data_IF_401014759594
#
_entry.id   IF_401014759594
#
_cell.length_a   1.000
_cell.length_b   1.000
_cell.length_c   1.000
_cell.angle_alpha   90.00
_cell.angle_beta   90.00
_cell.angle_gamma   90.00
#
_symmetry.space_group_name_H-M   'P 1'
#
loop_
_entity.id
_entity.type
_entity.pdbx_description
1 polymer ?
#
# COMPACT_ATOMS: atom_id res chain seq x y z
N UNK A 1 6.31 22.95 0.17
CA UNK A 1 4.87 22.80 -0.18
C UNK A 1 4.22 21.67 0.21
N UNK A 2 3.67 21.14 1.36
CA UNK A 2 3.10 20.18 1.65
C UNK A 2 1.70 20.12 1.13
N UNK A 3 1.16 18.83 1.04
CA UNK A 3 0.20 18.21 0.19
C UNK A 3 -1.20 18.01 0.91
N UNK A 4 -0.89 18.22 2.38
CA UNK A 4 -1.21 18.18 3.52
C UNK A 4 -1.02 18.12 4.57
N UNK A 5 -1.84 19.02 5.62
CA UNK A 5 -1.02 18.92 7.43
C UNK A 5 -1.39 17.42 7.85
N UNK A 6 -2.12 16.58 7.68
CA UNK A 6 -2.11 14.98 7.95
C UNK A 6 -0.73 14.79 7.49
N UNK A 7 -1.21 13.10 8.07
CA UNK A 7 -0.02 12.27 7.58
C UNK A 7 -0.02 11.40 6.23
N UNK A 8 0.82 11.30 5.47
CA UNK A 8 0.78 10.07 4.24
C UNK A 8 1.13 8.72 4.72
N UNK A 9 -0.05 7.79 3.63
CA UNK A 9 0.08 6.81 3.68
C UNK A 9 0.31 6.58 2.49
N UNK A 10 1.31 5.60 1.91
CA UNK A 10 1.84 4.97 0.54
C UNK A 10 1.09 3.59 0.67
N UNK A 11 0.16 3.56 -0.54
CA UNK A 11 -0.04 2.00 -1.17
C UNK A 11 0.87 1.52 -2.08
N UNK A 12 1.95 1.04 -2.09
CA UNK A 12 2.84 0.06 -3.39
C UNK A 12 2.01 -0.96 -3.71
N UNK A 13 2.08 -0.93 -5.33
CA UNK A 13 1.43 -1.91 -5.81
C UNK A 13 3.22 -2.48 -6.54
N UNK A 14 4.67 -3.14 -5.82
CA UNK A 14 5.51 -3.30 -7.31
C UNK A 14 5.25 -3.89 -8.63
N UNK A 15 5.58 -3.29 -9.80
CA UNK A 15 5.27 -3.56 -11.22
C UNK A 15 6.45 -4.74 -11.35
N UNK A 16 6.42 -5.50 -11.71
CA UNK A 16 7.08 -7.01 -12.48
C UNK A 16 8.08 -7.57 -11.47
N UNK A 17 8.81 -8.47 -11.34
CA UNK A 17 9.11 -9.31 -10.35
C UNK A 17 10.72 -8.80 -10.76
N UNK A 18 11.20 -8.96 -12.08
CA UNK A 18 11.95 -8.56 -12.26
C UNK A 18 13.11 -6.87 -12.16
N UNK A 19 11.52 -6.31 -11.78
CA UNK A 19 12.09 -4.66 -11.41
C UNK A 19 12.14 -4.94 -9.36
N UNK A 20 11.34 -5.24 -9.28
CA UNK A 20 11.44 -5.84 -7.54
C UNK A 20 12.98 -6.14 -7.29
N UNK A 21 12.87 -7.41 -7.96
CA UNK A 21 14.57 -7.81 -7.85
C UNK A 21 15.82 -6.41 -8.38
N UNK A 22 15.92 -6.25 -9.10
CA UNK A 22 17.28 -5.53 -9.47
C UNK A 22 16.99 -4.14 -8.45
N UNK A 23 15.80 -3.38 -8.18
CA UNK A 23 15.90 -2.67 -7.58
C UNK A 23 15.61 -2.52 -6.21
N UNK A 24 15.53 -3.40 -5.72
CA UNK A 24 14.96 -4.06 -3.91
C UNK A 24 15.28 -3.02 -2.82
N UNK A 25 17.19 -3.02 -3.09
CA UNK A 25 17.92 -2.04 -2.08
C UNK A 25 16.93 -0.42 -1.98
N UNK A 26 16.72 -0.31 -3.55
CA UNK A 26 16.21 1.38 -3.61
C UNK A 26 14.82 1.17 -3.16
N UNK A 27 13.97 0.43 -3.81
CA UNK A 27 12.56 0.29 -2.73
C UNK A 27 12.47 0.20 -1.29
N UNK A 28 13.28 -0.57 -0.96
CA UNK A 28 13.49 -0.96 0.76
C UNK A 28 13.89 1.07 1.36
N UNK A 29 14.11 1.76 0.47
CA UNK A 29 14.49 3.01 0.89
C UNK A 29 13.62 4.14 0.53
N UNK A 30 12.83 4.16 -0.23
CA UNK A 30 12.09 4.96 -1.08
C UNK A 30 11.32 5.46 -0.32
N UNK A 31 10.59 5.17 0.81
CA UNK A 31 9.21 5.09 0.75
C UNK A 31 9.70 6.06 2.74
N UNK A 32 10.53 6.50 2.92
CA UNK A 32 11.06 6.56 4.37
C UNK A 32 10.38 8.09 4.87
N UNK A 33 9.94 8.84 3.25
CA UNK A 33 8.82 9.88 3.99
C UNK A 33 7.51 9.88 4.14
N UNK A 34 6.98 8.46 3.69
CA UNK A 34 5.68 7.91 4.25
C UNK A 34 5.41 8.23 5.52
N UNK A 35 4.44 8.46 6.55
CA UNK A 35 4.24 7.79 7.65
C UNK A 35 4.13 6.52 7.74
N UNK A 36 3.22 5.39 7.17
CA UNK A 36 2.75 4.03 6.78
C UNK A 36 2.99 4.13 5.48
N UNK A 37 3.33 2.60 5.31
CA UNK A 37 3.38 1.81 4.12
C UNK A 37 2.69 0.32 3.98
N UNK A 38 1.44 0.41 2.73
CA UNK A 38 1.00 -0.99 3.04
C UNK A 38 1.67 -1.39 1.44
N UNK A 39 2.36 -2.51 1.75
CA UNK A 39 3.10 -2.96 0.57
C UNK A 39 1.67 -4.19 -0.04
N UNK A 40 1.48 -3.98 -1.68
CA UNK A 40 0.34 -5.02 -1.83
C UNK A 40 1.03 -6.19 -3.00
N UNK A 41 0.95 -7.49 -3.37
CA UNK A 41 1.46 -8.21 -4.02
C UNK A 41 1.56 -7.73 -5.18
N UNK A 42 3.44 -8.33 -6.19
CA UNK A 42 3.62 -7.72 -7.16
C UNK A 42 2.71 -7.96 -8.64
N UNK A 43 2.66 -6.64 -9.37
CA UNK A 43 1.93 -7.13 -10.66
C UNK A 43 2.71 -7.36 -11.30
N UNK A 44 2.68 -8.76 -11.71
CA UNK A 44 2.99 -9.11 -12.47
C UNK A 44 3.93 -9.55 -13.74
N UNK A 45 2.73 -8.63 -14.43
CA UNK A 45 2.91 -8.62 -15.63
C UNK A 45 3.56 -8.97 -16.68
N UNK A 46 3.26 -10.49 -16.91
CA UNK A 46 3.42 -11.66 -17.70
C UNK A 46 4.81 -12.48 -17.17
N UNK A 47 5.50 -11.88 -15.76
CA UNK A 47 6.59 -12.79 -15.60
C UNK A 47 6.20 -13.88 -14.57
N UNK A 48 7.02 -14.49 -14.38
CA UNK A 48 7.01 -15.80 -13.22
C UNK A 48 7.27 -15.36 -11.68
N UNK A 49 6.86 -15.67 -10.79
CA UNK A 49 7.63 -15.31 -9.62
C UNK A 49 8.95 -15.64 -9.25
N UNK A 50 9.66 -14.77 -9.07
CA UNK A 50 10.92 -14.90 -8.37
C UNK A 50 11.10 -15.33 -6.76
N UNK A 51 11.49 -16.04 -6.52
CA UNK A 51 11.97 -16.76 -5.25
C UNK A 51 13.04 -15.48 -4.05
N UNK A 52 12.08 -14.69 -3.22
CA UNK A 52 12.72 -14.06 -2.58
C UNK A 52 12.53 -12.73 -2.27
N UNK A 53 11.54 -12.47 -3.97
CA UNK A 53 11.24 -11.32 -4.55
C UNK A 53 9.60 -10.84 -4.76
N UNK A 54 8.98 -11.01 -3.71
CA UNK A 54 7.68 -10.66 -3.13
C UNK A 54 7.43 -9.87 -2.30
N UNK A 55 5.67 -9.47 -1.80
CA UNK A 55 5.38 -8.02 -1.43
C UNK A 55 5.93 -8.23 0.32
N UNK A 56 6.29 -9.62 0.73
CA UNK A 56 6.32 -10.13 1.86
C UNK A 56 7.68 -9.27 2.45
N UNK A 57 8.96 -9.98 1.41
CA UNK A 57 10.12 -9.98 1.49
C UNK A 57 10.13 -7.84 1.39
N UNK A 58 9.64 -7.36 0.39
CA UNK A 58 10.05 -5.85 0.94
C UNK A 58 9.36 -5.23 1.82
N UNK A 59 8.12 -5.46 2.50
CA UNK A 59 7.56 -5.40 3.68
C UNK A 59 8.17 -5.84 5.06
N UNK A 60 9.39 -6.79 4.88
CA UNK A 60 10.45 -7.31 5.87
C UNK A 60 11.64 -6.02 5.45
N UNK A 61 12.04 -5.58 4.26
CA UNK A 61 13.11 -5.04 4.06
C UNK A 61 12.72 -3.66 4.22
N UNK A 62 11.82 -2.96 4.33
CA UNK A 62 11.02 -1.98 4.62
C UNK A 62 11.90 -1.72 6.03
N UNK A 63 10.87 -2.73 6.69
CA UNK A 63 10.99 -2.71 8.44
C UNK A 63 12.67 -2.51 8.93
N UNK A 64 13.08 -3.60 8.18
CA UNK A 64 14.78 -3.46 8.41
C UNK A 64 15.54 -2.38 8.27
N UNK A 65 15.22 -1.55 7.39
CA UNK A 65 15.45 0.09 7.39
C UNK A 65 15.16 0.66 8.10
N UNK A 66 14.36 0.77 8.62
CA UNK A 66 13.61 1.42 9.55
C UNK A 66 12.31 1.83 9.77
N UNK A 67 11.91 1.80 8.30
CA UNK A 67 10.60 2.24 8.24
C UNK A 67 9.89 2.09 9.89
N UNK A 68 9.08 3.52 10.28
CA UNK A 68 8.26 3.30 11.15
C UNK A 68 7.10 2.29 11.62
N UNK A 69 6.10 2.34 10.25
CA UNK A 69 4.54 1.81 9.94
C UNK A 69 4.95 0.87 8.56
N UNK A 70 5.27 -0.56 9.09
CA UNK A 70 4.19 -1.37 7.47
C UNK A 70 3.65 -2.01 7.95
N UNK A 71 2.89 -2.87 6.61
CA UNK A 71 1.65 -3.48 6.42
C UNK A 71 1.71 -4.38 5.13
N UNK A 72 1.04 -5.39 5.07
CA UNK A 72 0.96 -6.12 3.10
C UNK A 72 -0.10 -6.18 3.69
N UNK A 73 -0.54 -6.50 2.44
CA UNK A 73 -2.08 -7.44 2.01
C UNK A 73 -1.91 -7.97 1.05
N UNK A 74 -2.78 -8.87 0.93
CA UNK A 74 -2.67 -10.29 0.29
C UNK A 74 -3.39 -10.24 -1.04
N UNK A 75 -4.17 -9.16 -0.80
CA UNK A 75 -5.01 -8.49 -2.20
C UNK A 75 -6.10 -7.14 -1.89
N UNK A 76 -7.30 -7.00 -3.04
CA UNK A 76 -7.37 -5.49 -3.13
C UNK A 76 -8.61 -5.50 -1.94
N UNK A 77 -9.21 -6.64 -1.37
CA UNK A 77 -10.45 -6.71 -0.31
C UNK A 77 -9.85 -6.48 1.26
N UNK A 78 -8.64 -6.82 0.74
CA UNK A 78 -7.56 -5.89 2.30
C UNK A 78 -7.44 -4.57 2.57
N UNK A 79 -7.44 -4.04 1.35
CA UNK A 79 -7.24 -2.33 1.23
C UNK A 79 -7.76 -1.54 2.13
N UNK A 80 -8.56 -1.41 1.92
CA UNK A 80 -10.01 -0.84 2.29
C UNK A 80 -9.64 -1.11 3.95
N UNK A 81 -10.20 -2.26 4.47
CA UNK A 81 -10.21 -2.29 6.36
C UNK A 81 -8.72 -1.69 7.09
N UNK A 82 -7.70 -2.06 5.66
CA UNK A 82 -6.31 -1.55 6.41
C UNK A 82 -6.10 0.03 6.75
N UNK A 83 -6.56 0.28 5.41
CA UNK A 83 -6.36 2.05 5.14
C UNK A 83 -7.38 2.56 6.15
N UNK A 84 -9.12 2.16 6.59
CA UNK A 84 -9.17 2.47 7.58
C UNK A 84 -8.47 2.00 8.88
N UNK A 85 -8.05 0.96 9.42
CA UNK A 85 -7.26 1.07 10.33
C UNK A 85 -6.20 1.84 11.06
N UNK A 86 -5.68 2.40 9.90
CA UNK A 86 -4.78 3.15 9.61
C UNK A 86 -4.53 5.16 9.57
N UNK A 87 -5.65 5.15 9.13
CA UNK A 87 -5.85 6.47 8.48
C UNK A 87 -6.85 7.54 9.45
N UNK A 88 -6.28 8.31 10.07
CA UNK A 88 -7.15 9.65 10.30
C UNK A 88 -7.73 10.82 9.82
N UNK A 89 -8.40 11.36 10.04
CA UNK A 89 -9.04 12.66 9.53
C UNK A 89 -7.81 13.71 8.67
N UNK A 90 -7.70 14.12 8.03
CA UNK A 90 -6.81 14.84 6.94
C UNK A 90 -5.51 13.99 6.83
N UNK A 91 -5.18 12.92 7.05
CA UNK A 91 -4.34 11.94 6.03
C UNK A 91 -4.72 11.99 4.61
N UNK A 92 -3.35 11.47 4.24
CA UNK A 92 -3.33 11.42 2.36
C UNK A 92 -3.26 9.75 2.21
N UNK A 93 -4.21 9.32 1.81
CA UNK A 93 -3.59 8.07 0.72
C UNK A 93 -2.96 8.43 -0.35
N UNK A 94 -1.76 8.12 -0.78
CA UNK A 94 -1.42 7.71 -1.84
C UNK A 94 -0.81 6.33 -2.64
N UNK A 95 -1.55 5.97 -3.34
CA UNK A 95 -1.81 4.89 -4.28
C UNK A 95 -0.27 4.97 -5.35
N UNK A 96 0.80 4.09 -5.58
CA UNK A 96 1.96 4.46 -5.83
C UNK A 96 1.94 2.18 -6.62
N UNK A 97 1.95 2.90 -8.19
CA UNK A 97 2.52 1.58 -8.62
C UNK A 97 1.95 1.88 -10.48
N UNK A 98 1.90 0.19 -10.93
CA UNK A 98 1.18 0.59 -12.17
C UNK A 98 0.28 -0.53 -12.37
N UNK A 99 -0.32 -0.86 -13.23
CA UNK A 99 -1.63 -2.14 -13.04
C UNK A 99 -2.53 -1.90 -12.42
N UNK A 100 -3.45 -2.78 -11.79
CA UNK A 100 -4.81 -2.73 -10.95
C UNK A 100 -4.81 -1.73 -9.92
N UNK A 101 -3.46 -0.95 -9.45
CA UNK A 101 -3.52 -0.11 -8.49
C UNK A 101 -4.23 0.79 -8.47
N UNK A 102 -4.47 1.61 -9.49
CA UNK A 102 -5.17 2.69 -10.27
C UNK A 102 -6.55 2.63 -9.72
N UNK A 103 -7.32 0.84 -10.76
CA UNK A 103 -8.48 0.57 -10.10
C UNK A 103 -8.80 0.64 -8.55
N UNK A 104 -8.38 0.28 -7.72
CA UNK A 104 -8.17 0.17 -6.38
C UNK A 104 -7.99 1.67 -5.50
N UNK A 105 -6.99 2.61 -6.06
CA UNK A 105 -7.57 3.86 -5.93
C UNK A 105 -9.04 4.46 -6.12
N UNK A 106 -9.48 3.99 -7.41
CA UNK A 106 -10.72 4.31 -7.84
C UNK A 106 -11.67 3.88 -6.93
N UNK A 107 -11.36 2.94 -6.54
CA UNK A 107 -12.63 2.08 -5.78
C UNK A 107 -12.53 2.52 -4.27
N UNK A 108 -11.57 2.63 -3.74
CA UNK A 108 -11.30 2.61 -2.25
C UNK A 108 -12.72 3.44 -1.40
N UNK A 109 -12.12 5.10 -1.81
CA UNK A 109 -13.86 5.71 -1.39
C UNK A 109 -14.67 5.33 -1.47
N UNK A 110 -15.24 4.61 -2.12
CA UNK A 110 -16.55 3.69 -2.19
C UNK A 110 -16.59 3.11 -1.07
N UNK A 111 -15.45 1.88 -0.84
CA UNK A 111 -14.99 0.69 -0.59
C UNK A 111 -15.22 1.75 0.70
N UNK A 112 -14.30 2.72 1.39
CA UNK A 112 -14.10 3.31 2.51
C UNK A 112 -15.53 3.66 3.43
N UNK A 113 -16.80 4.83 2.33
CA UNK A 113 -17.57 4.87 2.59
C UNK A 113 -18.97 3.56 3.39
N UNK A 114 -18.87 2.75 2.28
CA UNK A 114 -19.77 1.50 2.76
C UNK A 114 -19.51 0.53 4.11
N UNK A 115 -18.77 0.98 4.86
CA UNK A 115 -17.88 0.63 5.86
C UNK A 115 -18.60 1.97 7.17
N UNK A 116 -19.07 2.90 6.66
CA UNK A 116 -19.54 4.49 7.57
C UNK A 116 -21.31 3.84 7.89
N UNK A 117 -21.58 3.25 6.16
CA UNK A 117 -23.24 3.44 5.93
C UNK A 117 -23.35 2.20 6.49
N UNK A 118 -22.80 0.88 7.06
CA UNK A 118 -22.71 -0.29 7.21
C UNK A 118 -23.03 -0.23 9.36
N UNK A 119 -22.26 0.47 9.58
CA UNK A 119 -22.17 1.12 11.17
C UNK A 119 -23.30 2.15 11.50
N UNK A 120 -24.27 2.14 10.42
CA UNK A 120 -25.21 3.07 11.31
C UNK A 120 -26.66 3.10 11.32
N UNK A 121 -26.61 1.64 10.83
CA UNK A 121 -28.18 0.68 10.35
C UNK A 121 -28.61 -0.46 11.63
N UNK A 122 -28.33 0.05 13.04
CA UNK A 122 -28.51 -0.68 14.20
C UNK A 122 -28.74 0.26 15.57
N UNK A 123 -29.72 1.77 15.11
CA UNK A 123 -30.66 1.66 16.58
C UNK A 123 -32.05 2.02 15.73
#
# INVERSE_FOLDING_TARGET
RNVTDGRVIAVVQPHRYSRLHDLFEEFCTCFNDADAVIVAPVFEAGEKPIRGVDHEALAEGLRRRGHRQVMSISGPDELAPVVRSVSEKGDVVLCLGAGSISQWAHALPGQLAAFDEGAGGGE
#
